data_IF_945521360059
#
_entry.id   IF_945521360059
#
_cell.length_a   1.000
_cell.length_b   1.000
_cell.length_c   1.000
_cell.angle_alpha   90.00
_cell.angle_beta   90.00
_cell.angle_gamma   90.00
#
_symmetry.space_group_name_H-M   'P 1'
#
loop_
_entity.id
_entity.type
_entity.pdbx_description
1 polymer ?
#
# COMPACT_ATOMS: atom_id res chain seq x y z
N UNK A 1 1.03 22.89 64.39
CA UNK A 1 1.24 23.89 63.00
C UNK A 1 2.31 23.09 61.95
N UNK A 2 2.10 22.30 60.87
CA UNK A 2 2.12 22.73 59.55
C UNK A 2 2.86 22.01 58.87
N UNK A 3 2.73 21.05 58.47
CA UNK A 3 2.55 20.37 57.07
C UNK A 3 2.36 21.16 56.02
N UNK A 4 3.50 20.67 55.27
CA UNK A 4 3.17 21.35 53.78
C UNK A 4 4.41 21.48 53.26
N UNK A 5 5.29 20.82 53.04
CA UNK A 5 6.44 20.49 51.88
C UNK A 5 5.83 19.68 51.01
N UNK A 6 4.99 20.13 49.57
CA UNK A 6 4.99 19.46 48.60
C UNK A 6 4.16 20.67 47.33
N UNK A 7 4.80 21.12 46.36
CA UNK A 7 4.27 21.84 45.41
C UNK A 7 5.46 21.02 43.89
N UNK A 8 4.88 20.23 43.67
CA UNK A 8 6.24 19.16 42.39
C UNK A 8 5.26 19.91 41.42
N UNK A 9 6.60 20.81 40.72
CA UNK A 9 6.00 21.32 39.42
C UNK A 9 5.46 20.30 38.07
N UNK A 10 4.67 20.63 37.94
CA UNK A 10 3.92 19.82 36.65
C UNK A 10 4.71 19.81 35.37
N UNK A 11 5.08 18.27 35.03
CA UNK A 11 5.39 18.25 33.60
C UNK A 11 4.60 17.15 33.10
N UNK A 12 3.53 18.48 32.07
CA UNK A 12 2.49 17.66 31.42
C UNK A 12 3.66 17.75 29.76
N UNK A 13 4.25 16.29 30.26
CA UNK A 13 4.94 15.53 28.73
C UNK A 13 3.47 15.46 27.58
N UNK A 14 3.65 16.37 26.97
CA UNK A 14 2.77 16.72 25.76
C UNK A 14 3.33 14.93 24.86
N UNK A 15 2.34 14.19 24.88
CA UNK A 15 2.40 12.94 24.07
C UNK A 15 2.27 13.20 22.96
N UNK A 16 2.67 13.93 21.98
CA UNK A 16 2.63 14.61 20.32
C UNK A 16 3.60 13.25 19.96
N UNK A 17 2.44 11.85 20.24
CA UNK A 17 2.50 11.18 18.85
C UNK A 17 2.41 11.36 17.60
N UNK A 18 4.13 11.72 16.84
CA UNK A 18 3.53 11.72 15.63
C UNK A 18 3.77 10.23 14.86
N UNK A 19 2.81 9.43 14.59
CA UNK A 19 2.46 8.56 13.84
C UNK A 19 1.71 9.00 12.72
N UNK A 20 2.88 9.70 11.76
CA UNK A 20 2.15 10.27 10.34
C UNK A 20 3.23 8.84 9.63
N UNK A 21 1.92 7.84 9.31
CA UNK A 21 1.94 7.15 8.29
C UNK A 21 2.51 7.50 7.40
N UNK A 22 3.92 6.93 6.87
CA UNK A 22 4.74 7.24 5.60
C UNK A 22 3.72 6.72 4.36
N UNK A 23 4.22 7.34 3.02
CA UNK A 23 3.95 7.04 2.04
C UNK A 23 4.40 5.65 1.48
N UNK A 24 5.29 4.91 1.87
CA UNK A 24 5.55 3.71 2.12
C UNK A 24 4.19 2.77 2.81
N UNK A 25 3.76 3.26 3.73
CA UNK A 25 2.78 2.53 3.99
C UNK A 25 1.16 2.74 3.20
N UNK A 26 1.12 3.96 3.23
CA UNK A 26 -0.11 3.50 2.40
C UNK A 26 -0.28 3.17 1.00
N UNK A 27 0.94 2.73 0.51
CA UNK A 27 1.16 1.93 -0.36
C UNK A 27 1.45 -0.05 -0.21
N UNK A 28 2.05 0.26 0.51
CA UNK A 28 2.07 -1.04 1.51
C UNK A 28 0.36 -1.81 1.56
N UNK A 29 -0.16 -0.43 2.30
CA UNK A 29 -2.00 -1.23 2.19
C UNK A 29 -2.79 -1.20 1.29
N UNK A 30 -2.60 -0.29 0.09
CA UNK A 30 -2.84 -0.36 -1.17
C UNK A 30 -2.51 -1.93 -2.00
N UNK A 31 -1.53 -2.19 -1.79
CA UNK A 31 -0.89 -3.79 -1.74
C UNK A 31 -1.90 -4.97 -1.55
N UNK A 32 -1.92 -5.00 -0.14
CA UNK A 32 -3.02 -5.94 0.29
C UNK A 32 -4.17 -6.23 -0.22
N UNK A 33 -4.85 -4.56 -0.45
CA UNK A 33 -5.92 -4.51 -1.09
C UNK A 33 -5.99 -5.02 -2.22
N UNK A 34 -5.09 -4.79 -3.39
CA UNK A 34 -4.61 -5.59 -4.20
C UNK A 34 -4.54 -6.93 -4.50
N UNK A 35 -3.73 -7.58 -3.20
CA UNK A 35 -4.17 -9.11 -2.99
C UNK A 35 -4.97 -9.42 -2.80
N UNK A 36 -5.76 -8.94 -1.95
CA UNK A 36 -7.01 -9.62 -1.44
C UNK A 36 -6.25 -11.06 -0.44
N UNK A 37 -5.35 -10.51 -0.13
CA UNK A 37 -4.36 -11.26 0.60
C UNK A 37 -2.89 -11.13 1.52
N UNK A 38 -2.63 -11.73 2.24
CA UNK A 38 -1.30 -10.81 3.40
C UNK A 38 -0.32 -10.76 1.85
N UNK A 39 1.20 -9.51 1.81
CA UNK A 39 1.55 -9.39 1.26
C UNK A 39 3.35 -9.62 1.83
N UNK A 40 3.43 -10.95 1.56
CA UNK A 40 5.14 -11.33 1.93
C UNK A 40 6.19 -10.11 1.52
N UNK A 41 5.61 -10.00 0.15
CA UNK A 41 7.20 -8.86 0.49
C UNK A 41 6.62 -7.12 -0.64
N UNK A 42 7.07 -6.33 0.24
CA UNK A 42 6.72 -5.18 -0.43
C UNK A 42 7.71 -4.37 -1.09
N UNK A 43 8.54 -3.85 -1.82
CA UNK A 43 10.01 -3.30 -1.92
C UNK A 43 9.87 -2.23 -2.97
N UNK A 44 10.74 -1.04 -2.75
CA UNK A 44 10.72 -0.09 -3.73
C UNK A 44 12.35 0.06 -4.02
N UNK A 45 12.75 0.23 -5.10
CA UNK A 45 14.10 0.37 -5.96
C UNK A 45 14.44 1.31 -5.71
N UNK A 46 15.77 2.23 -6.17
CA UNK A 46 16.42 3.61 -5.68
C UNK A 46 15.77 4.01 -7.21
N UNK A 47 15.51 3.45 -8.02
CA UNK A 47 15.08 3.77 -9.84
C UNK A 47 13.57 3.95 -9.34
N UNK A 48 12.82 3.75 -8.43
CA UNK A 48 11.29 4.02 -8.09
C UNK A 48 10.35 2.57 -8.30
N UNK A 49 11.26 1.87 -8.99
CA UNK A 49 10.44 0.40 -9.38
C UNK A 49 10.14 -0.43 -8.28
N UNK A 50 8.96 -0.75 -7.94
CA UNK A 50 8.20 -1.37 -6.75
C UNK A 50 8.06 -3.12 -7.46
N UNK A 51 8.29 -4.07 -6.57
CA UNK A 51 8.23 -5.62 -6.55
C UNK A 51 7.30 -6.07 -5.31
N UNK A 52 5.82 -6.36 -5.75
CA UNK A 52 5.59 -6.95 -4.77
C UNK A 52 5.28 -8.46 -4.67
N UNK A 53 5.59 -9.48 -3.53
CA UNK A 53 4.81 -10.70 -3.70
C UNK A 53 3.76 -10.97 -2.62
N UNK A 54 2.67 -11.36 -3.00
CA UNK A 54 1.30 -11.88 -1.99
C UNK A 54 1.92 -13.40 -1.68
N UNK A 55 0.92 -13.77 -0.51
CA UNK A 55 1.33 -14.46 0.19
C UNK A 55 0.71 -15.93 -1.25
N UNK A 56 -0.48 -15.58 -1.54
CA UNK A 56 -0.91 -16.39 -2.49
C UNK A 56 -0.05 -17.00 -3.98
N UNK A 57 1.41 -16.50 -3.64
CA UNK A 57 1.64 -16.89 -4.86
C UNK A 57 1.77 -15.61 -5.64
N UNK A 58 1.09 -14.83 -5.83
CA UNK A 58 0.67 -13.95 -7.30
C UNK A 58 1.98 -12.65 -6.82
N UNK A 59 2.43 -12.11 -8.30
CA UNK A 59 4.22 -11.47 -8.28
C UNK A 59 4.17 -9.97 -8.82
N UNK A 60 4.06 -9.06 -8.45
CA UNK A 60 4.20 -7.78 -9.38
C UNK A 60 5.06 -6.89 -9.60
N UNK A 61 5.66 -6.68 -10.30
CA UNK A 61 6.67 -5.70 -10.85
C UNK A 61 5.84 -4.36 -11.72
N UNK A 62 6.77 -3.14 -11.09
CA UNK A 62 6.17 -1.88 -11.35
C UNK A 62 7.06 -0.40 -11.61
N UNK A 63 6.81 0.34 -12.32
CA UNK A 63 7.45 0.72 -12.69
C UNK A 63 8.04 2.46 -11.95
N UNK A 64 7.20 2.63 -11.00
CA UNK A 64 6.93 3.35 -10.33
C UNK A 64 6.12 2.95 -9.24
N UNK A 65 6.06 3.51 -8.22
CA UNK A 65 5.66 3.14 -6.72
C UNK A 65 3.74 4.11 -7.34
N UNK A 66 3.28 5.09 -7.34
CA UNK A 66 2.14 5.61 -7.83
C UNK A 66 1.17 4.63 -8.82
N UNK A 67 2.00 3.70 -9.38
CA UNK A 67 1.28 3.06 -10.71
C UNK A 67 0.06 1.72 -9.49
N UNK A 68 0.82 2.12 -8.17
CA UNK A 68 -0.05 1.28 -7.37
C UNK A 68 -1.73 1.57 -6.89
N UNK A 69 -1.91 3.28 -7.04
CA UNK A 69 -3.51 3.48 -6.98
C UNK A 69 -4.31 2.82 -8.22
N UNK A 70 -3.57 3.65 -9.55
CA UNK A 70 -3.88 2.32 -10.91
C UNK A 70 -4.58 1.38 -10.51
N UNK A 71 -3.55 0.40 -10.16
CA UNK A 71 -3.96 -0.94 -9.78
C UNK A 71 -5.08 -1.14 -8.84
N UNK A 72 -4.97 -0.49 -7.82
CA UNK A 72 -6.09 -0.51 -7.30
C UNK A 72 -7.56 0.07 -7.72
N UNK A 73 -7.35 0.86 -8.42
CA UNK A 73 -8.31 1.27 -8.68
C UNK A 73 -9.34 0.61 -10.18
N UNK A 74 -8.09 0.06 -10.96
CA UNK A 74 -8.45 -0.76 -11.74
C UNK A 74 -8.78 -2.08 -10.96
N UNK A 75 -8.37 -2.81 -9.86
CA UNK A 75 -8.68 -3.75 -9.34
C UNK A 75 -10.88 -3.60 -8.55
N UNK A 76 -10.94 -2.81 -8.04
CA UNK A 76 -12.40 -1.60 -7.59
C UNK A 76 -13.14 -2.12 -8.94
N UNK A 77 -12.39 -1.36 -9.78
CA UNK A 77 -13.79 -1.05 -11.09
C UNK A 77 -13.82 -2.23 -11.87
N UNK A 78 -13.07 -3.11 -12.43
CA UNK A 78 -12.94 -3.93 -13.09
C UNK A 78 -13.17 -5.76 -12.58
N UNK A 79 -12.24 -5.81 -11.50
CA UNK A 79 -12.08 -7.25 -10.63
C UNK A 79 -12.90 -7.62 -9.58
N UNK A 80 -14.17 -6.34 -9.05
CA UNK A 80 -14.84 -6.63 -7.69
C UNK A 80 -14.22 -6.46 -7.00
N UNK A 81 -13.16 -6.08 -6.69
CA UNK A 81 -12.20 -6.27 -5.32
C UNK A 81 -11.45 -7.68 -5.27
N UNK A 82 -11.72 -8.66 -6.39
CA UNK A 82 -11.35 -9.67 -5.84
C UNK A 82 -9.82 -9.64 -5.54
N UNK A 83 -9.07 -9.30 -5.77
CA UNK A 83 -7.55 -9.29 -6.62
C UNK A 83 -6.77 -9.38 -8.22
N UNK A 84 -5.89 -8.63 -8.05
CA UNK A 84 -5.12 -8.73 -9.23
C UNK A 84 -4.55 -10.23 -9.43
N UNK A 85 -4.24 -10.99 -10.55
CA UNK A 85 -3.54 -12.32 -10.86
C UNK A 85 -2.49 -12.15 -11.56
N UNK A 86 -2.58 -10.99 -12.92
CA UNK A 86 -1.59 -10.58 -13.52
C UNK A 86 -1.33 -8.86 -13.72
N UNK A 87 -0.53 -8.29 -14.04
CA UNK A 87 -0.38 -6.94 -13.95
C UNK A 87 0.55 -6.44 -15.02
N UNK A 88 0.84 -6.37 -15.73
CA UNK A 88 1.89 -5.29 -16.98
C UNK A 88 1.27 -4.14 -17.05
N UNK A 89 2.26 -3.12 -17.60
CA UNK A 89 2.57 -2.04 -18.23
C UNK A 89 3.59 -1.45 -19.17
N UNK A 90 2.84 -0.68 -20.12
CA UNK A 90 3.78 -0.42 -21.15
C UNK A 90 3.68 1.21 -21.30
N UNK A 91 4.37 1.68 -22.06
CA UNK A 91 4.30 3.28 -22.56
C UNK A 91 2.85 3.92 -22.57
N UNK A 92 1.52 2.79 -23.13
CA UNK A 92 0.51 2.94 -23.44
C UNK A 92 -0.61 2.51 -22.85
N UNK A 93 -0.41 1.73 -22.28
CA UNK A 93 -1.50 0.81 -21.71
C UNK A 93 -1.05 0.06 -20.56
N UNK A 94 -2.17 -0.18 -19.72
CA UNK A 94 -1.59 -1.14 -18.63
C UNK A 94 -2.95 -2.52 -19.14
N UNK A 95 -2.13 -3.40 -18.77
CA UNK A 95 -2.18 -5.12 -19.51
C UNK A 95 -2.81 -5.65 -17.96
N UNK A 96 -3.97 -6.36 -17.53
CA UNK A 96 -4.17 -6.95 -16.14
C UNK A 96 -5.01 -8.31 -16.42
N UNK A 97 -5.12 -9.16 -15.25
CA UNK A 97 -5.92 -10.05 -15.27
C UNK A 97 -6.43 -10.18 -13.86
N UNK A 98 -7.47 -10.11 -13.86
CA UNK A 98 -8.10 -10.27 -12.49
C UNK A 98 -8.25 -12.01 -11.95
N UNK A 99 -7.81 -12.17 -10.48
CA UNK A 99 -8.51 -13.60 -9.90
C UNK A 99 -9.45 -14.29 -10.55
N UNK A 100 -10.46 -13.62 -10.94
CA UNK A 100 -11.37 -14.61 -12.09
C UNK A 100 -11.06 -15.04 -13.38
N UNK A 101 -9.67 -14.40 -13.81
CA UNK A 101 -9.71 -14.73 -15.60
C UNK A 101 -10.05 -13.77 -16.03
N UNK A 102 -10.62 -13.02 -16.11
CA UNK A 102 -10.88 -11.53 -17.08
C UNK A 102 -9.73 -10.93 -17.39
N UNK A 103 -9.46 -10.75 -18.15
CA UNK A 103 -8.82 -10.20 -18.71
C UNK A 103 -8.95 -8.90 -19.55
N UNK A 104 -8.43 -7.78 -19.09
CA UNK A 104 -8.22 -6.32 -19.64
C UNK A 104 -7.35 -5.82 -20.04
N UNK A 105 -7.36 -4.27 -20.70
CA UNK A 105 -5.98 -3.51 -21.42
C UNK A 105 -7.00 -2.62 -21.39
N UNK A 106 -6.53 -1.33 -20.53
CA UNK A 106 -6.90 0.67 -20.27
C UNK A 106 -5.77 1.31 -20.70
N UNK A 107 -6.12 2.19 -21.70
CA UNK A 107 -5.03 3.32 -22.23
C UNK A 107 -4.57 3.61 -20.63
N UNK A 108 -3.55 4.18 -21.17
CA UNK A 108 -2.59 5.12 -19.65
C UNK A 108 -3.16 6.48 -20.06
#
# INVERSE_FOLDING_TARGET
>A
MEKSILLSLGICTLLLGCSSASQQDHYREASFELCNTEVDIYSVSDDGRVRIKCSDGSKFALTQEDTLETMRDINIDYCDGEGLGKFSESSRYYSFKCKSGTLLSISK
#
